data_IF_807757274153
#
_entry.id   IF_807757274153
#
_cell.length_a   1.000
_cell.length_b   1.000
_cell.length_c   1.000
_cell.angle_alpha   90.00
_cell.angle_beta   90.00
_cell.angle_gamma   90.00
#
_symmetry.space_group_name_H-M   'P 1'
#
loop_
_entity.id
_entity.type
_entity.pdbx_description
1 polymer ?
#
# COMPACT_ATOMS: atom_id res chain seq x y z
N UNK A 1 -7.93 2.14 24.71
CA UNK A 1 -6.85 2.57 25.38
C UNK A 1 -7.16 4.30 25.97
N UNK A 2 -6.21 4.41 27.31
CA UNK A 2 -6.75 6.06 27.62
C UNK A 2 -6.08 6.56 26.61
N UNK A 3 -6.28 7.90 26.69
CA UNK A 3 -5.37 8.81 25.34
C UNK A 3 -4.44 9.57 26.64
N UNK A 4 -3.20 9.78 25.52
CA UNK A 4 -2.19 10.49 26.41
C UNK A 4 -1.67 11.33 25.85
N UNK A 5 -1.15 12.69 26.40
CA UNK A 5 -0.50 13.83 26.19
C UNK A 5 0.85 14.05 26.57
N UNK A 6 1.58 14.73 26.26
CA UNK A 6 2.80 14.61 25.94
C UNK A 6 3.36 16.47 25.44
N UNK A 7 3.71 17.34 26.33
CA UNK A 7 4.49 18.60 25.79
C UNK A 7 5.89 18.66 25.72
N UNK A 8 6.20 19.31 24.23
CA UNK A 8 7.40 19.21 24.61
C UNK A 8 8.46 20.30 25.37
N UNK A 9 7.76 21.44 25.79
CA UNK A 9 8.60 21.84 26.45
C UNK A 9 9.25 20.85 27.98
N UNK A 10 8.72 19.88 28.01
CA UNK A 10 9.14 19.13 29.57
C UNK A 10 10.24 18.55 29.17
N UNK A 11 10.90 18.34 27.77
CA UNK A 11 11.42 17.71 26.73
C UNK A 11 11.75 15.90 27.01
N UNK A 12 12.43 15.04 26.25
CA UNK A 12 12.20 13.74 26.18
C UNK A 12 12.21 12.76 27.24
N UNK A 13 12.85 13.08 28.09
CA UNK A 13 13.14 12.52 29.79
C UNK A 13 11.76 12.38 30.68
N UNK A 14 10.52 13.19 30.07
CA UNK A 14 9.62 13.40 30.73
C UNK A 14 8.59 12.47 29.79
N UNK A 15 7.65 11.68 30.51
CA UNK A 15 6.78 10.60 30.23
C UNK A 15 5.19 11.69 29.77
N UNK A 16 4.83 11.29 29.10
CA UNK A 16 3.29 11.39 28.71
C UNK A 16 2.65 10.99 29.39
N UNK A 17 1.41 11.79 30.09
CA UNK A 17 0.67 11.95 31.19
C UNK A 17 -0.92 11.30 30.41
N UNK A 18 -1.90 10.89 30.86
CA UNK A 18 -3.56 10.63 30.84
C UNK A 18 -3.77 11.86 30.85
N UNK A 19 -4.15 12.20 29.52
CA UNK A 19 -5.15 13.20 29.13
C UNK A 19 -6.08 14.16 30.39
N UNK A 20 -7.34 12.98 30.77
CA UNK A 20 -7.99 12.56 31.81
C UNK A 20 -7.38 13.36 33.06
N UNK A 21 -6.05 13.42 33.61
CA UNK A 21 -5.57 13.69 34.56
C UNK A 21 -5.13 15.28 34.90
N UNK A 22 -5.16 15.57 33.86
CA UNK A 22 -5.04 17.43 33.16
C UNK A 22 -5.91 17.99 34.05
N UNK A 23 -5.54 18.89 34.84
CA UNK A 23 -6.37 20.02 35.00
C UNK A 23 -7.18 20.95 34.48
N UNK A 24 -8.63 20.33 34.57
CA UNK A 24 -9.83 20.87 33.73
C UNK A 24 -10.41 20.07 32.54
N UNK A 25 -9.31 18.46 32.44
CA UNK A 25 -10.21 18.02 31.75
C UNK A 25 -11.22 16.58 32.38
N UNK A 26 -11.73 16.95 32.89
CA UNK A 26 -12.87 15.91 33.85
C UNK A 26 -13.29 15.22 33.03
N UNK A 27 -13.87 16.17 31.88
CA UNK A 27 -15.02 15.07 31.08
C UNK A 27 -14.24 14.40 29.79
N UNK A 28 -12.95 14.59 29.76
CA UNK A 28 -11.94 13.86 28.74
C UNK A 28 -12.10 12.24 28.71
N UNK A 29 -12.48 11.45 27.44
CA UNK A 29 -12.75 10.14 27.28
C UNK A 29 -11.50 9.79 28.31
N UNK A 30 -11.87 8.58 28.18
CA UNK A 30 -11.03 7.76 29.72
C UNK A 30 -10.62 6.61 28.70
N UNK A 31 -11.30 5.97 27.98
CA UNK A 31 -11.24 5.06 26.89
C UNK A 31 -10.91 5.54 25.47
N UNK A 32 -10.32 5.17 24.04
CA UNK A 32 -10.80 5.72 22.73
C UNK A 32 -9.70 4.39 21.62
N UNK A 33 -10.77 4.26 20.99
CA UNK A 33 -9.65 3.00 20.21
C UNK A 33 -8.80 4.37 18.98
N UNK A 34 -9.14 5.30 18.98
CA UNK A 34 -8.24 5.97 18.05
C UNK A 34 -8.06 7.35 18.43
N UNK A 35 -7.07 8.54 18.05
CA UNK A 35 -7.37 9.65 18.52
C UNK A 35 -6.98 10.68 17.27
N UNK A 36 -7.60 11.38 16.73
CA UNK A 36 -7.01 11.95 15.48
C UNK A 36 -7.40 13.97 16.14
N UNK A 37 -6.21 14.15 15.15
CA UNK A 37 -6.44 16.37 15.55
C UNK A 37 -6.53 17.04 14.17
N UNK A 38 -7.95 17.31 14.68
CA UNK A 38 -8.44 18.01 12.65
C UNK A 38 -7.61 19.31 12.83
N UNK A 39 -6.36 19.12 11.30
CA UNK A 39 -5.45 20.37 11.69
C UNK A 39 -6.45 21.39 10.71
N UNK A 40 -7.71 21.70 10.38
CA UNK A 40 -8.07 22.54 9.52
C UNK A 40 -9.59 23.06 10.86
N UNK A 41 -10.29 22.31 11.34
CA UNK A 41 -11.38 22.77 12.24
C UNK A 41 -10.57 22.79 13.86
N UNK A 42 -9.20 22.24 14.39
CA UNK A 42 -8.57 22.38 15.69
C UNK A 42 -9.27 21.72 16.45
N UNK A 43 -9.90 20.48 16.22
CA UNK A 43 -10.41 19.91 17.91
C UNK A 43 -9.27 18.41 17.71
N UNK A 44 -9.96 17.85 19.26
CA UNK A 44 -8.75 16.78 19.16
C UNK A 44 -10.53 15.55 19.23
N UNK A 45 -10.50 14.59 18.38
CA UNK A 45 -11.55 13.94 17.96
C UNK A 45 -10.99 12.59 18.45
N UNK A 46 -11.94 11.71 19.55
CA UNK A 46 -11.58 10.29 19.81
C UNK A 46 -12.80 9.50 19.48
N UNK A 47 -12.58 8.26 18.81
CA UNK A 47 -13.23 7.50 17.74
C UNK A 47 -13.45 6.10 18.88
N UNK A 48 -14.40 5.81 19.23
CA UNK A 48 -14.57 4.47 19.61
C UNK A 48 -14.24 4.36 21.34
N UNK A 49 -15.20 5.29 21.63
CA UNK A 49 -14.53 6.39 23.16
C UNK A 49 -16.19 6.08 24.42
N UNK A 50 -15.66 6.00 25.38
CA UNK A 50 -16.67 6.13 26.25
C UNK A 50 -17.82 7.47 26.02
N UNK A 51 -18.68 6.99 26.57
CA UNK A 51 -19.70 8.26 26.55
C UNK A 51 -19.74 9.06 27.90
N UNK A 52 -20.18 10.62 27.83
CA UNK A 52 -19.76 11.63 28.76
C UNK A 52 -21.11 11.46 29.81
N UNK A 53 -21.99 10.33 29.44
CA UNK A 53 -22.87 10.19 30.39
C UNK A 53 -22.50 8.35 31.25
N UNK A 54 -21.65 7.87 30.58
CA UNK A 54 -20.97 6.72 31.32
C UNK A 54 -19.52 6.54 31.20
N UNK A 55 -18.78 7.54 31.73
CA UNK A 55 -17.16 7.36 31.69
C UNK A 55 -16.60 5.92 31.98
N UNK A 56 -15.89 6.08 31.15
CA UNK A 56 -14.95 4.41 31.48
C UNK A 56 -15.48 3.37 30.90
N UNK A 57 -17.07 3.60 30.38
CA UNK A 57 -17.56 2.31 29.92
C UNK A 57 -17.24 2.73 28.00
N UNK A 58 -16.68 1.65 27.69
CA UNK A 58 -15.98 1.97 25.68
C UNK A 58 -17.59 2.29 25.09
N UNK A 59 -18.15 2.45 24.50
CA UNK A 59 -19.60 2.39 23.15
C UNK A 59 -18.66 2.57 21.64
N UNK A 60 -18.39 1.56 21.14
CA UNK A 60 -17.48 1.35 20.08
C UNK A 60 -17.72 2.21 19.12
N UNK A 61 -18.92 3.01 18.96
CA UNK A 61 -19.40 3.36 17.67
C UNK A 61 -19.78 5.25 18.10
N UNK A 62 -18.94 5.37 19.53
CA UNK A 62 -19.25 6.66 19.84
C UNK A 62 -18.10 7.34 19.48
N UNK A 63 -18.35 8.81 19.26
CA UNK A 63 -17.63 9.76 18.75
C UNK A 63 -17.17 11.26 19.36
N UNK A 64 -16.12 11.07 19.97
CA UNK A 64 -16.05 12.59 20.98
C UNK A 64 -15.12 13.54 20.32
N UNK A 65 -15.27 14.53 20.54
CA UNK A 65 -15.30 15.68 20.58
C UNK A 65 -14.31 16.99 21.33
N UNK A 66 -13.40 17.72 21.76
CA UNK A 66 -12.87 18.98 22.21
C UNK A 66 -13.42 20.03 21.69
N UNK A 67 -13.75 20.32 22.66
CA UNK A 67 -13.67 22.42 22.03
C UNK A 67 -12.83 22.77 21.46
N UNK A 68 -12.88 23.61 20.34
CA UNK A 68 -12.20 24.04 19.35
C UNK A 68 -10.79 24.37 20.19
N UNK A 69 -9.64 24.45 19.61
CA UNK A 69 -8.46 24.78 20.33
C UNK A 69 -8.29 24.27 21.68
N UNK A 70 -8.80 23.48 22.80
CA UNK A 70 -8.59 22.83 24.02
C UNK A 70 -8.59 21.78 23.63
N UNK A 71 -7.39 21.52 24.53
CA UNK A 71 -7.12 20.20 24.75
C UNK A 71 -8.12 19.58 26.35
N UNK A 72 -8.30 20.21 26.76
CA UNK A 72 -9.41 20.05 28.35
C UNK A 72 -10.30 20.08 28.00
N UNK A 73 -11.32 20.92 27.58
CA UNK A 73 -12.92 21.15 27.48
C UNK A 73 -13.44 19.74 26.65
N UNK A 74 -14.00 19.15 27.34
CA UNK A 74 -14.57 17.81 26.28
C UNK A 74 -16.40 17.91 26.95
N UNK A 75 -16.76 17.99 27.46
CA UNK A 75 -17.86 18.49 28.28
C UNK A 75 -19.03 19.08 27.18
N UNK A 76 -20.25 18.80 26.64
CA UNK A 76 -20.58 19.19 25.93
C UNK A 76 -21.66 20.52 26.50
N UNK A 77 -21.28 22.13 26.08
CA UNK A 77 -22.14 22.99 26.76
C UNK A 77 -22.91 23.67 25.88
N UNK A 78 -23.87 24.26 25.83
CA UNK A 78 -24.38 25.60 25.26
C UNK A 78 -23.21 26.51 24.43
N UNK A 79 -22.29 27.05 25.47
CA UNK A 79 -21.09 28.09 24.87
C UNK A 79 -19.98 27.28 24.44
N UNK A 80 -19.60 26.08 24.27
CA UNK A 80 -18.36 25.51 23.66
C UNK A 80 -18.51 24.79 22.45
N UNK A 81 -17.63 24.13 21.81
CA UNK A 81 -18.09 23.36 20.75
C UNK A 81 -17.69 21.89 20.98
N UNK A 82 -17.80 21.41 22.13
CA UNK A 82 -17.37 20.52 22.16
C UNK A 82 -18.60 19.32 22.23
N UNK A 83 -18.61 17.92 21.77
CA UNK A 83 -19.91 17.17 21.84
C UNK A 83 -19.37 16.08 21.33
N UNK A 84 -20.54 14.86 21.45
CA UNK A 84 -20.41 13.43 20.69
C UNK A 84 -21.36 12.83 19.72
N UNK A 85 -21.38 12.40 19.45
CA UNK A 85 -21.83 11.97 18.26
C UNK A 85 -21.62 10.03 18.28
N UNK A 86 -23.01 9.42 17.67
CA UNK A 86 -22.74 7.82 17.41
C UNK A 86 -23.09 7.81 16.39
N UNK A 87 -22.58 6.86 15.68
CA UNK A 87 -22.76 6.10 14.37
C UNK A 87 -24.20 5.22 14.44
N UNK A 88 -24.73 5.02 13.58
CA UNK A 88 -26.07 4.03 13.08
C UNK A 88 -26.01 2.71 12.80
N UNK A 89 -24.62 2.77 12.00
CA UNK A 89 -24.65 1.50 11.45
C UNK A 89 -23.03 0.88 11.90
N UNK A 90 -23.17 -0.63 12.05
CA UNK A 90 -21.56 -1.47 12.62
C UNK A 90 -21.63 -1.37 13.95
N UNK A 91 -20.95 -2.46 14.19
CA UNK A 91 -20.29 -2.73 15.78
C UNK A 91 -19.41 -1.83 16.41
N UNK A 92 -17.94 -1.51 15.42
CA UNK A 92 -17.36 -0.83 16.21
C UNK A 92 -16.43 -0.11 15.00
N UNK A 93 -15.92 0.77 16.14
CA UNK A 93 -14.70 2.07 14.61
C UNK A 93 -13.79 1.30 14.14
N UNK A 94 -13.60 1.00 13.30
CA UNK A 94 -11.51 0.68 13.34
C UNK A 94 -10.40 1.21 12.81
N UNK A 95 -11.19 2.69 12.03
CA UNK A 95 -10.08 3.93 11.99
C UNK A 95 -10.88 5.02 11.40
N UNK A 96 -10.16 5.87 11.87
CA UNK A 96 -10.85 7.40 10.73
C UNK A 96 -9.46 7.91 10.24
N UNK A 97 -9.51 8.28 8.81
CA UNK A 97 -8.67 8.66 7.83
C UNK A 97 -9.12 10.45 7.83
N UNK A 98 -7.75 11.48 8.48
CA UNK A 98 -8.18 12.68 7.74
C UNK A 98 -8.13 13.02 5.90
N UNK A 99 -8.68 13.86 5.58
CA UNK A 99 -8.52 14.81 4.67
C UNK A 99 -8.38 15.99 4.35
N UNK A 100 -8.36 16.84 3.23
CA UNK A 100 -8.02 18.46 3.73
C UNK A 100 -9.76 18.51 3.91
N UNK A 101 -11.21 18.12 3.79
CA UNK A 101 -11.91 18.33 3.61
C UNK A 101 -12.85 17.92 4.39
N UNK A 102 -12.56 16.62 5.04
CA UNK A 102 -13.65 15.65 5.92
C UNK A 102 -12.82 14.98 6.33
N UNK A 103 -12.98 14.20 7.23
CA UNK A 103 -12.89 12.67 8.05
C UNK A 103 -13.66 11.69 7.40
N UNK A 104 -12.86 10.62 6.95
CA UNK A 104 -13.56 9.05 6.79
C UNK A 104 -13.47 8.41 7.87
N UNK A 105 -14.64 8.00 8.49
CA UNK A 105 -14.78 7.21 9.88
C UNK A 105 -15.16 5.66 8.93
N UNK A 106 -14.36 5.01 9.34
CA UNK A 106 -14.49 3.18 8.25
C UNK A 106 -14.89 2.24 10.19
N UNK A 107 -15.87 1.57 9.76
CA UNK A 107 -17.03 0.90 10.76
C UNK A 107 -15.99 -0.54 10.26
N UNK A 108 -16.37 -1.50 10.92
CA UNK A 108 -16.84 -2.80 10.71
C UNK A 108 -16.72 -3.49 9.45
N UNK A 109 -18.48 -2.17 8.54
CA UNK A 109 -19.53 -2.85 7.72
C UNK A 109 -19.70 -1.71 6.97
N UNK A 110 -19.52 -0.42 7.21
CA UNK A 110 -20.13 0.86 7.12
C UNK A 110 -18.99 1.96 6.85
N UNK A 111 -18.86 2.99 5.98
CA UNK A 111 -18.15 4.13 5.86
C UNK A 111 -18.43 5.10 5.64
N UNK A 112 -18.31 6.10 6.92
CA UNK A 112 -18.73 7.48 7.00
C UNK A 112 -18.32 8.45 6.84
N UNK A 113 -18.58 9.84 6.20
CA UNK A 113 -18.11 11.02 6.59
C UNK A 113 -18.16 11.81 7.23
N UNK A 114 -17.37 12.45 8.33
CA UNK A 114 -17.48 13.32 9.14
C UNK A 114 -17.02 15.24 8.91
N UNK A 115 -17.60 15.90 8.45
CA UNK A 115 -17.17 17.38 8.56
C UNK A 115 -17.82 18.34 9.28
N UNK A 116 -17.08 19.37 10.00
CA UNK A 116 -17.19 20.36 10.02
C UNK A 116 -18.41 21.03 9.95
N UNK A 117 -19.37 21.63 10.35
CA UNK A 117 -20.62 22.40 10.04
C UNK A 117 -20.89 23.68 11.22
N UNK A 118 -20.06 23.50 11.77
CA UNK A 118 -20.34 24.51 13.05
C UNK A 118 -21.53 24.68 13.79
N UNK A 119 -21.64 25.76 15.07
CA UNK A 119 -22.44 26.02 15.19
C UNK A 119 -23.70 25.92 15.01
N UNK A 120 -25.11 25.09 15.76
CA UNK A 120 -24.99 24.34 17.23
C UNK A 120 -24.53 23.12 17.34
N UNK A 121 -24.18 22.18 16.05
CA UNK A 121 -24.30 21.21 16.18
C UNK A 121 -22.10 20.53 15.80
N UNK A 122 -21.33 21.79 15.56
CA UNK A 122 -19.97 21.50 15.08
C UNK A 122 -18.99 20.31 14.43
N UNK A 123 -20.20 19.16 14.59
CA UNK A 123 -19.83 18.25 13.18
C UNK A 123 -20.97 17.68 13.28
N UNK A 124 -20.78 17.47 11.99
CA UNK A 124 -22.03 16.50 10.73
C UNK A 124 -21.57 15.21 10.47
N UNK A 125 -22.29 14.01 10.30
CA UNK A 125 -21.90 12.57 10.05
C UNK A 125 -22.80 12.26 8.74
N UNK A 126 -22.21 11.92 7.99
CA UNK A 126 -23.33 11.19 6.83
C UNK A 126 -22.80 9.44 6.37
N UNK A 127 -23.48 8.38 6.04
CA UNK A 127 -23.33 7.47 5.73
C UNK A 127 -23.17 7.70 4.31
N UNK A 128 -22.27 7.15 3.70
CA UNK A 128 -21.69 7.10 2.55
C UNK A 128 -21.76 5.83 1.77
N UNK A 129 -21.57 4.84 2.36
CA UNK A 129 -21.91 3.33 1.99
C UNK A 129 -21.72 2.37 2.92
N UNK A 130 -22.46 1.37 3.00
CA UNK A 130 -22.56 -0.37 3.17
C UNK A 130 -22.01 -1.09 2.82
N UNK A 131 -21.69 -2.11 3.65
CA UNK A 131 -21.48 -3.58 3.12
C UNK A 131 -20.16 -3.49 2.88
N UNK A 132 -18.80 -2.70 3.01
CA UNK A 132 -17.69 -2.17 2.91
C UNK A 132 -17.04 -2.44 4.16
N UNK A 133 -15.41 -2.94 3.97
CA UNK A 133 -15.00 -3.18 5.41
C UNK A 133 -13.44 -2.80 5.08
N UNK A 134 -13.04 -2.49 5.95
CA UNK A 134 -11.52 -2.29 5.98
C UNK A 134 -10.05 -3.45 6.65
N UNK A 135 -9.37 -3.85 6.40
CA UNK A 135 -8.90 -4.92 6.58
C UNK A 135 -7.77 -4.48 8.15
N UNK A 136 -7.59 -3.65 8.13
CA UNK A 136 -6.78 -3.36 9.73
C UNK A 136 -6.95 -1.41 9.91
N UNK A 137 -6.98 -1.14 11.29
CA UNK A 137 -6.78 0.34 11.65
C UNK A 137 -5.83 0.91 10.92
N UNK A 138 -4.94 0.63 10.36
CA UNK A 138 -4.21 1.39 9.28
C UNK A 138 -4.02 0.97 7.92
N UNK A 139 -5.13 0.26 7.26
CA UNK A 139 -4.86 -0.31 6.21
C UNK A 139 -5.53 0.77 5.45
N UNK A 140 -5.71 2.30 5.48
CA UNK A 140 -6.02 3.30 4.92
C UNK A 140 -5.42 4.43 4.73
N UNK A 141 -5.45 5.26 3.41
CA UNK A 141 -4.04 6.40 3.60
C UNK A 141 -4.97 7.58 2.99
N UNK A 142 -4.87 8.52 3.27
CA UNK A 142 -5.43 10.00 2.46
C UNK A 142 -4.30 10.05 1.46
N UNK A 143 -4.60 10.72 0.16
CA UNK A 143 -3.84 11.28 -0.17
C UNK A 143 -4.55 12.45 -1.12
N UNK A 144 -4.02 13.81 -0.46
CA UNK A 144 -5.06 15.06 -0.60
C UNK A 144 -6.48 14.88 -0.39
N UNK A 145 -7.35 14.81 -1.36
CA UNK A 145 -8.92 14.54 -0.87
C UNK A 145 -9.26 13.20 -1.20
N UNK A 146 -8.33 12.25 -1.58
CA UNK A 146 -9.10 10.81 -2.01
C UNK A 146 -8.58 9.95 -1.29
N UNK A 147 -8.87 8.72 -0.08
CA UNK A 147 -8.23 7.69 0.39
C UNK A 147 -8.38 6.47 -0.43
N UNK A 148 -7.25 5.67 -0.17
CA UNK A 148 -7.23 4.64 -0.40
C UNK A 148 -7.50 3.28 0.89
N UNK A 149 -7.70 2.07 0.19
CA UNK A 149 -7.45 1.27 2.06
C UNK A 149 -8.09 -0.17 0.81
N UNK A 150 -7.55 -0.88 1.91
CA UNK A 150 -7.14 -2.59 1.73
C UNK A 150 -8.37 -3.08 2.34
N UNK A 151 -9.70 -3.39 1.76
CA UNK A 151 -10.79 -4.02 2.09
C UNK A 151 -9.99 -5.62 2.72
N UNK A 152 -11.73 -6.49 3.40
CA UNK A 152 -11.29 -8.12 3.17
C UNK A 152 -10.95 -8.91 2.08
N UNK A 153 -11.23 -8.61 0.51
CA UNK A 153 -11.02 -9.05 -0.38
C UNK A 153 -10.76 -8.17 -1.80
N UNK A 154 -10.81 -7.23 -1.40
CA UNK A 154 -10.40 -6.12 -2.74
C UNK A 154 -10.18 -4.81 -1.95
N UNK A 155 -9.40 -3.89 -3.20
CA UNK A 155 -8.51 -2.53 -2.67
C UNK A 155 -10.06 -1.27 -2.96
N UNK A 156 -10.07 -0.44 -2.28
CA UNK A 156 -11.12 0.97 -2.63
C UNK A 156 -10.61 1.81 -2.51
N UNK A 157 -10.78 3.37 -3.35
CA UNK A 157 -10.81 4.29 -2.99
C UNK A 157 -11.94 5.15 -3.06
N UNK A 158 -11.87 6.01 -2.63
CA UNK A 158 -12.57 7.26 -2.29
C UNK A 158 -12.15 8.54 -2.85
N UNK A 159 -13.49 9.28 -3.58
CA UNK A 159 -13.13 10.27 -3.95
C UNK A 159 -14.58 11.25 -4.40
N UNK A 160 -15.30 11.23 -3.13
CA UNK A 160 -16.73 11.89 -3.70
C UNK A 160 -17.05 11.02 -3.11
N UNK A 161 -17.30 9.36 -3.94
CA UNK A 161 -18.03 8.37 -3.84
C UNK A 161 -16.83 7.14 -3.50
N UNK A 162 -17.69 5.92 -3.04
CA UNK A 162 -16.78 4.71 -3.08
C UNK A 162 -16.72 3.94 -4.45
N UNK A 163 -15.36 3.32 -4.81
CA UNK A 163 -15.50 2.94 -5.95
C UNK A 163 -14.54 1.58 -5.74
N UNK A 164 -14.52 0.52 -6.11
CA UNK A 164 -13.56 -0.64 -5.98
C UNK A 164 -12.52 -0.05 -7.17
N UNK A 165 -10.99 -0.58 -6.98
CA UNK A 165 -9.99 -0.60 -7.92
C UNK A 165 -9.82 -1.75 -8.64
N UNK A 166 -9.92 -2.12 -9.44
CA UNK A 166 -9.48 -2.91 -10.51
C UNK A 166 -8.24 -3.44 -10.27
N UNK A 167 -7.76 -4.68 -9.38
CA UNK A 167 -6.57 -5.35 -9.51
C UNK A 167 -6.56 -6.73 -9.86
N UNK A 168 -5.01 -6.47 -10.96
CA UNK A 168 -4.70 -7.35 -11.22
C UNK A 168 -3.67 -8.51 -10.63
N UNK A 169 -3.26 -8.33 -9.63
CA UNK A 169 -2.85 -8.80 -8.48
C UNK A 169 -3.78 -9.85 -7.40
N UNK A 170 -4.50 -9.13 -7.53
CA UNK A 170 -6.06 -9.62 -6.46
C UNK A 170 -5.82 -10.80 -5.34
N UNK A 171 -5.74 -12.22 -6.41
CA UNK A 171 -5.53 -13.40 -5.98
C UNK A 171 -4.21 -14.06 -5.40
N UNK A 172 -3.46 -13.27 -5.98
CA UNK A 172 -1.66 -13.42 -5.54
C UNK A 172 -1.68 -12.64 -3.73
N UNK A 173 -2.29 -11.18 -3.46
CA UNK A 173 -1.87 -10.74 -2.34
C UNK A 173 -2.88 -11.61 -1.30
N UNK A 174 -4.09 -11.86 -1.91
CA UNK A 174 -5.35 -11.89 -0.82
C UNK A 174 -4.77 -13.51 -0.70
N UNK A 175 -4.57 -14.67 -1.65
CA UNK A 175 -4.46 -16.07 -0.84
C UNK A 175 -3.36 -16.23 -0.12
N UNK A 176 -2.08 -15.08 -0.81
CA UNK A 176 -0.79 -15.49 0.46
C UNK A 176 -1.12 -14.02 1.50
N UNK A 177 -1.93 -13.61 2.08
CA UNK A 177 -2.26 -12.70 3.13
C UNK A 177 -2.59 -13.58 4.36
N UNK A 178 -1.25 -13.67 5.18
CA UNK A 178 -1.61 -13.93 6.74
C UNK A 178 -2.90 -13.56 7.38
N UNK A 179 -3.88 -14.17 7.50
CA UNK A 179 -5.21 -13.30 8.03
C UNK A 179 -5.11 -13.58 9.29
N UNK A 180 -4.30 -14.31 10.40
CA UNK A 180 -4.21 -14.23 11.76
C UNK A 180 -3.36 -12.87 11.90
N UNK A 181 -2.66 -12.21 10.72
CA UNK A 181 -1.66 -11.05 11.38
C UNK A 181 -2.09 -10.17 10.36
N UNK A 182 -3.24 -9.89 10.24
CA UNK A 182 -4.17 -9.12 9.04
C UNK A 182 -3.93 -7.68 9.69
N UNK A 183 -4.43 -7.66 11.44
CA UNK A 183 -4.05 -6.54 12.17
C UNK A 183 -2.96 -5.55 11.67
N UNK A 184 -1.91 -6.51 11.33
CA UNK A 184 -0.15 -5.70 11.32
C UNK A 184 -0.51 -5.00 9.81
N UNK A 185 -1.15 -5.45 8.36
CA UNK A 185 -1.52 -4.65 7.21
C UNK A 185 -1.42 -3.21 7.35
N UNK A 186 -0.52 -2.32 6.88
CA UNK A 186 -0.90 -0.81 6.98
C UNK A 186 -0.30 -0.39 5.57
N UNK A 187 -1.35 0.99 4.90
CA UNK A 187 -1.04 1.88 4.07
C UNK A 187 -0.13 2.65 3.83
N UNK A 188 0.58 2.85 3.23
CA UNK A 188 1.53 4.30 2.84
C UNK A 188 1.55 4.45 1.95
N UNK A 189 1.79 5.97 1.75
CA UNK A 189 1.67 6.82 0.31
C UNK A 189 2.98 7.10 -0.09
N UNK A 190 3.56 7.31 -0.91
CA UNK A 190 4.83 7.38 -1.80
C UNK A 190 4.83 8.36 -2.93
N UNK A 191 4.33 9.75 -2.14
CA UNK A 191 3.92 10.61 -3.00
C UNK A 191 4.59 11.17 -4.52
N UNK A 192 5.84 11.12 -4.53
CA UNK A 192 6.91 11.26 -5.41
C UNK A 192 7.03 10.23 -6.67
N UNK A 193 5.84 9.32 -6.44
CA UNK A 193 6.23 8.59 -7.46
C UNK A 193 4.55 8.23 -7.69
N UNK A 194 3.79 8.25 -6.93
CA UNK A 194 1.99 8.62 -7.21
C UNK A 194 1.57 7.10 -6.80
N UNK A 195 2.01 7.27 -5.77
CA UNK A 195 1.86 5.19 -5.55
C UNK A 195 1.35 5.22 -4.05
N UNK A 196 0.41 4.37 -3.57
CA UNK A 196 -0.34 3.40 -2.36
C UNK A 196 0.44 2.51 -2.79
N UNK A 197 1.09 2.29 -1.01
CA UNK A 197 1.25 0.99 -0.56
C UNK A 197 0.89 0.20 0.30
N UNK A 198 0.50 -0.88 0.11
CA UNK A 198 0.27 -1.65 1.62
C UNK A 198 1.10 -2.94 1.61
N UNK A 199 1.62 -2.95 3.13
CA UNK A 199 2.38 -3.30 3.34
C UNK A 199 1.60 -4.44 4.57
N UNK A 200 1.85 -5.69 3.75
CA UNK A 200 1.17 -6.90 4.65
C UNK A 200 2.14 -8.25 4.87
N UNK A 201 1.86 -9.46 6.21
CA UNK A 201 2.86 -10.59 6.27
C UNK A 201 2.26 -10.94 5.20
N UNK A 202 2.82 -12.62 4.91
CA UNK A 202 2.79 -13.28 3.61
C UNK A 202 2.30 -14.71 4.81
N UNK A 203 1.50 -15.84 4.28
CA UNK A 203 0.43 -16.53 4.75
C UNK A 203 1.80 -17.56 5.57
N UNK A 204 3.11 -17.28 4.99
CA UNK A 204 4.25 -18.48 5.77
C UNK A 204 4.96 -17.48 6.72
N UNK A 205 4.47 -15.98 6.87
CA UNK A 205 5.52 -14.76 8.18
C UNK A 205 4.06 -14.64 9.27
N UNK A 206 5.01 -14.03 10.26
CA UNK A 206 3.95 -13.74 11.34
C UNK A 206 4.66 -12.08 11.40
N UNK A 207 4.81 -11.54 10.45
CA UNK A 207 5.39 -10.28 10.60
C UNK A 207 5.21 -9.85 9.13
N UNK A 208 5.40 -8.55 8.82
CA UNK A 208 5.26 -7.90 7.00
C UNK A 208 6.39 -8.13 7.00
N UNK A 209 6.12 -8.73 5.32
CA UNK A 209 7.80 -9.22 4.51
C UNK A 209 7.06 -9.18 3.22
N UNK A 210 6.01 -8.46 2.96
CA UNK A 210 5.47 -8.00 1.37
C UNK A 210 4.98 -6.89 1.37
N UNK A 211 4.97 -5.96 0.19
CA UNK A 211 3.83 -5.45 0.09
C UNK A 211 3.21 -5.10 -1.47
N UNK A 212 2.22 -5.00 -1.74
CA UNK A 212 1.46 -4.41 -2.95
C UNK A 212 1.40 -3.06 -3.28
N UNK A 213 1.63 -2.41 -4.78
CA UNK A 213 1.73 -1.41 -5.27
C UNK A 213 0.41 -0.31 -5.91
N UNK A 214 -0.02 0.28 -6.00
CA UNK A 214 -1.02 0.77 -6.63
C UNK A 214 -0.63 1.94 -7.48
N UNK A 215 0.20 2.32 -8.60
CA UNK A 215 0.12 3.34 -9.15
C UNK A 215 -1.00 4.30 -9.68
N UNK A 216 -1.74 5.25 -8.85
CA UNK A 216 -2.59 5.82 -9.04
C UNK A 216 -2.90 6.90 -10.44
N UNK A 217 -1.85 7.05 -10.89
CA UNK A 217 -1.47 7.77 -12.25
C UNK A 217 -1.82 6.92 -13.41
N UNK A 218 -0.86 6.25 -12.93
CA UNK A 218 -1.05 5.11 -14.52
C UNK A 218 -1.93 3.66 -14.75
N UNK A 219 -2.86 4.18 -13.24
CA UNK A 219 -3.38 2.56 -13.11
C UNK A 219 -2.76 1.19 -13.17
N UNK A 220 -1.79 1.29 -12.74
CA UNK A 220 -0.91 -0.14 -12.73
C UNK A 220 -0.54 -0.98 -10.90
N UNK A 221 -0.40 -2.27 -11.35
CA UNK A 221 -0.57 -2.86 -10.01
C UNK A 221 1.18 -3.78 -10.21
N UNK A 222 2.24 -3.88 -9.09
CA UNK A 222 2.95 -4.18 -8.58
C UNK A 222 3.26 -4.70 -7.43
N UNK A 223 4.27 -5.73 -7.24
CA UNK A 223 4.51 -6.58 -5.89
C UNK A 223 5.72 -6.86 -5.45
N UNK A 224 6.08 -7.18 -4.36
CA UNK A 224 7.43 -7.13 -3.54
C UNK A 224 7.50 -7.58 -2.81
N UNK A 225 8.69 -8.07 -2.07
CA UNK A 225 8.88 -8.69 -1.03
C UNK A 225 9.87 -7.24 0.21
N UNK A 226 9.78 -6.50 1.15
CA UNK A 226 10.26 -5.55 2.15
C UNK A 226 9.89 -5.82 3.18
N UNK A 227 10.31 -5.99 4.48
CA UNK A 227 10.35 -6.04 5.83
C UNK A 227 10.45 -4.71 6.35
N UNK A 228 9.01 -4.02 6.28
CA UNK A 228 8.64 -2.84 7.14
C UNK A 228 7.77 -2.68 7.88
N UNK A 229 7.45 -1.53 8.75
CA UNK A 229 6.45 -2.17 9.89
C UNK A 229 5.67 -1.11 9.90
N UNK A 230 6.73 0.60 9.47
CA UNK A 230 6.01 2.00 9.74
C UNK A 230 6.74 2.16 8.70
N UNK A 231 5.91 3.78 7.88
CA UNK A 231 6.49 4.43 6.38
C UNK A 231 5.87 5.51 6.96
N UNK A 232 7.04 6.96 6.58
CA UNK A 232 6.44 8.12 6.73
C UNK A 232 7.29 8.73 4.95
N UNK A 233 6.15 8.96 4.20
CA UNK A 233 6.52 9.79 3.55
C UNK A 233 7.39 10.99 3.21
N UNK A 234 8.16 11.36 2.00
CA UNK A 234 9.23 12.24 2.24
C UNK A 234 9.14 13.61 3.24
N UNK A 235 7.28 13.99 2.70
CA UNK A 235 7.37 15.10 3.47
C UNK A 235 8.65 16.57 2.99
N UNK A 236 8.84 16.86 4.07
CA UNK A 236 9.97 17.97 4.33
C UNK A 236 11.50 17.09 4.03
N UNK A 237 11.49 15.71 4.26
CA UNK A 237 12.72 15.07 3.87
C UNK A 237 12.95 14.50 2.57
N UNK A 238 14.27 14.86 2.20
CA UNK A 238 14.22 14.16 0.95
C UNK A 238 14.15 12.52 0.28
N UNK A 239 14.06 11.79 1.06
CA UNK A 239 13.21 10.83 0.98
C UNK A 239 12.07 10.25 1.73
N UNK A 240 11.57 8.95 1.34
CA UNK A 240 11.19 8.58 2.18
C UNK A 240 11.68 7.52 3.40
N UNK A 241 11.32 7.65 4.71
CA UNK A 241 11.83 6.54 5.94
C UNK A 241 11.37 5.98 6.47
N UNK A 242 11.42 4.14 6.64
CA UNK A 242 10.37 3.64 6.88
C UNK A 242 11.49 2.68 8.37
N UNK A 243 10.67 1.93 8.98
CA UNK A 243 11.32 1.04 9.98
C UNK A 243 11.06 -0.28 9.93
N UNK A 244 11.95 -1.22 10.67
CA UNK A 244 12.12 -2.46 9.85
C UNK A 244 12.18 -3.24 11.32
N UNK A 245 11.94 -4.47 11.25
CA UNK A 245 11.86 -5.30 12.39
C UNK A 245 13.47 -5.76 13.08
N UNK A 246 14.49 -5.14 12.16
CA UNK A 246 15.30 -5.45 12.76
C UNK A 246 15.65 -4.26 13.89
N UNK A 247 15.28 -3.20 13.93
CA UNK A 247 15.19 -2.07 14.88
C UNK A 247 15.81 -0.61 14.47
N UNK A 248 16.17 -1.04 12.64
CA UNK A 248 16.77 0.12 12.13
C UNK A 248 15.49 0.99 11.59
N UNK A 249 16.15 2.28 10.74
CA UNK A 249 15.23 3.44 10.21
C UNK A 249 16.41 3.39 9.10
N UNK A 250 15.44 3.07 7.65
CA UNK A 250 15.62 3.21 6.24
C UNK A 250 15.09 4.25 5.63
N UNK A 251 16.26 4.78 4.85
CA UNK A 251 15.71 5.74 4.30
C UNK A 251 16.04 4.98 2.66
N UNK A 252 14.62 5.38 1.84
CA UNK A 252 14.42 4.77 0.32
C UNK A 252 14.05 5.50 -0.63
N UNK A 253 14.10 5.34 -1.59
CA UNK A 253 14.21 5.88 -3.04
C UNK A 253 15.54 6.93 -2.97
N UNK A 254 16.55 5.62 -2.72
CA UNK A 254 18.32 6.30 -2.70
C UNK A 254 18.71 5.52 -3.25
N UNK A 255 19.20 5.99 -4.41
CA UNK A 255 20.22 4.35 -4.97
C UNK A 255 19.41 3.61 -5.78
N UNK A 256 20.16 2.59 -6.71
CA UNK A 256 19.50 1.48 -7.46
C UNK A 256 20.17 0.31 -6.70
N UNK A 257 20.32 -0.06 -5.72
CA UNK A 257 21.08 -1.33 -4.86
C UNK A 257 20.19 -0.59 -3.37
N UNK A 258 20.04 -2.42 -2.66
CA UNK A 258 20.03 -2.61 -1.07
C UNK A 258 21.31 -2.38 -0.25
N UNK A 259 21.16 -1.05 0.43
CA UNK A 259 21.89 -0.64 1.00
C UNK A 259 21.65 -0.87 2.81
N UNK A 260 20.88 -1.85 3.08
CA UNK A 260 20.44 -2.43 4.57
C UNK A 260 21.82 -3.41 4.51
N UNK A 261 22.48 -4.00 3.71
CA UNK A 261 23.56 -4.78 3.90
C UNK A 261 24.94 -3.96 3.49
N UNK A 262 26.26 -4.20 4.35
CA UNK A 262 27.53 -3.64 3.71
C UNK A 262 28.41 -4.76 3.86
N UNK A 263 28.78 -5.41 2.47
CA UNK A 263 28.53 -4.63 1.11
C UNK A 263 27.17 -4.61 1.01
N UNK A 264 26.68 -3.52 0.48
CA UNK A 264 25.44 -3.21 -0.36
C UNK A 264 24.70 -4.84 -1.34
N UNK A 265 23.84 -5.11 -1.35
CA UNK A 265 23.36 -6.13 -2.06
C UNK A 265 22.38 -5.49 -3.31
N UNK A 266 22.40 -6.14 -4.51
CA UNK A 266 21.48 -6.29 -5.58
C UNK A 266 20.34 -6.22 -5.10
N UNK A 267 18.96 -5.45 -5.57
CA UNK A 267 17.83 -5.21 -5.46
C UNK A 267 17.19 -6.17 -6.97
N UNK A 268 16.93 -7.59 -6.45
CA UNK A 268 15.77 -8.27 -7.39
C UNK A 268 14.61 -7.59 -7.88
N UNK A 269 14.88 -7.27 -9.06
CA UNK A 269 13.96 -6.62 -10.03
C UNK A 269 13.46 -7.63 -10.95
N UNK A 270 12.08 -7.39 -11.38
CA UNK A 270 11.79 -8.23 -13.00
C UNK A 270 10.18 -8.05 -12.89
N UNK A 271 10.24 -7.57 -14.68
CA UNK A 271 9.18 -7.75 -15.20
C UNK A 271 9.21 -8.60 -15.98
N UNK A 272 7.84 -9.42 -16.33
CA UNK A 272 7.19 -10.44 -16.89
C UNK A 272 5.73 -10.31 -17.24
N UNK A 273 5.92 -10.29 -18.53
CA UNK A 273 4.33 -10.53 -19.50
C UNK A 273 3.93 -11.65 -19.47
N UNK A 274 2.38 -11.36 -19.43
CA UNK A 274 1.45 -12.20 -19.48
C UNK A 274 2.07 -13.02 -21.18
N UNK A 275 1.15 -14.14 -21.37
CA UNK A 275 1.28 -15.07 -22.40
C UNK A 275 0.86 -13.78 -23.64
N UNK A 276 1.42 -14.20 -24.53
CA UNK A 276 1.25 -13.22 -25.96
C UNK A 276 1.17 -14.35 -26.92
N UNK A 277 0.22 -14.40 -27.22
CA UNK A 277 -0.31 -15.68 -28.54
C UNK A 277 0.07 -14.80 -30.48
N UNK A 278 0.88 -15.57 -30.57
CA UNK A 278 1.09 -15.12 -32.18
C UNK A 278 0.13 -15.69 -33.04
N UNK A 279 -0.77 -14.61 -33.67
CA UNK A 279 -1.76 -14.89 -34.70
C UNK A 279 -2.82 -15.42 -34.02
N UNK A 280 -3.48 -16.34 -34.24
CA UNK A 280 -4.66 -17.18 -33.36
C UNK A 280 -4.26 -18.29 -32.46
N UNK A 281 -3.07 -17.94 -32.17
CA UNK A 281 -2.25 -19.33 -31.51
C UNK A 281 -2.63 -20.58 -31.90
N UNK A 282 -3.32 -20.68 -33.31
CA UNK A 282 -3.68 -22.25 -34.05
C UNK A 282 -2.15 -22.43 -34.59
N UNK A 283 -0.81 -21.90 -34.79
CA UNK A 283 0.19 -22.25 -35.46
C UNK A 283 1.41 -22.28 -34.81
N UNK A 284 2.48 -22.95 -34.82
CA UNK A 284 3.63 -22.76 -34.27
C UNK A 284 4.60 -21.52 -34.60
N UNK A 285 5.19 -20.98 -34.25
CA UNK A 285 5.80 -19.96 -34.56
C UNK A 285 7.41 -19.95 -34.11
N UNK A 286 8.54 -19.81 -34.73
CA UNK A 286 9.89 -19.57 -34.48
C UNK A 286 10.75 -18.66 -34.30
N UNK A 287 11.11 -18.38 -33.26
CA UNK A 287 11.06 -16.46 -33.04
C UNK A 287 12.97 -17.12 -33.12
N UNK A 288 13.44 -15.98 -34.09
CA UNK A 288 14.69 -15.97 -34.29
C UNK A 288 15.98 -14.99 -33.71
N UNK A 289 14.98 -13.75 -33.45
CA UNK A 289 15.99 -12.93 -33.13
C UNK A 289 14.69 -11.50 -32.26
N UNK A 290 15.43 -11.04 -31.24
CA UNK A 290 15.08 -10.18 -30.09
C UNK A 290 15.74 -8.74 -30.20
N UNK A 291 15.45 -7.89 -30.55
CA UNK A 291 15.09 -6.45 -30.46
C UNK A 291 15.21 -5.86 -28.71
N UNK A 292 15.95 -6.04 -27.65
CA UNK A 292 15.48 -5.61 -26.30
C UNK A 292 14.93 -4.17 -26.16
N UNK A 293 15.25 -3.04 -26.77
CA UNK A 293 14.52 -1.83 -25.91
C UNK A 293 15.17 -1.57 -24.90
N UNK A 294 15.78 -1.65 -24.03
CA UNK A 294 16.51 -1.30 -22.92
C UNK A 294 17.55 -0.03 -23.06
N UNK A 295 17.26 0.54 -22.10
CA UNK A 295 17.76 1.61 -21.66
C UNK A 295 18.63 1.76 -20.21
N UNK A 296 19.63 1.75 -19.95
CA UNK A 296 20.64 1.81 -18.47
C UNK A 296 20.46 3.32 -17.98
N UNK A 297 20.37 3.27 -16.79
CA UNK A 297 20.61 4.94 -16.46
C UNK A 297 21.30 4.45 -15.22
N UNK A 298 22.40 5.37 -14.64
CA UNK A 298 23.21 5.44 -13.50
C UNK A 298 23.88 4.05 -13.41
N UNK A 299 24.00 3.14 -14.36
CA UNK A 299 24.90 1.70 -14.45
C UNK A 299 26.29 1.71 -14.13
N UNK A 300 26.49 1.02 -13.75
CA UNK A 300 28.02 0.61 -14.13
C UNK A 300 28.58 0.10 -15.23
N UNK A 301 29.85 0.85 -15.94
CA UNK A 301 30.03 -0.41 -17.21
C UNK A 301 30.14 -1.61 -17.11
N UNK A 302 29.46 -2.63 -18.05
CA UNK A 302 29.26 -3.78 -18.22
C UNK A 302 28.34 -4.49 -17.57
N UNK A 303 27.32 -3.38 -16.91
CA UNK A 303 26.34 -4.22 -16.28
C UNK A 303 25.19 -4.42 -17.44
N UNK A 304 24.34 -5.37 -16.87
CA UNK A 304 23.52 -6.38 -17.48
C UNK A 304 22.72 -6.52 -17.21
N UNK A 305 21.04 -7.02 -18.19
CA UNK A 305 19.93 -7.23 -17.60
C UNK A 305 19.98 -8.43 -18.38
N UNK A 306 19.20 -9.51 -17.68
CA UNK A 306 18.96 -10.79 -17.80
C UNK A 306 17.36 -10.67 -18.91
N UNK A 307 17.34 -11.12 -20.36
CA UNK A 307 16.31 -11.14 -21.11
C UNK A 307 15.86 -12.24 -21.35
N UNK A 308 14.96 -13.11 -20.85
CA UNK A 308 14.51 -14.74 -20.65
C UNK A 308 13.03 -14.87 -21.99
N UNK A 309 12.88 -15.06 -22.80
CA UNK A 309 11.82 -15.78 -23.54
C UNK A 309 11.07 -17.51 -22.79
N UNK A 310 10.21 -17.18 -22.68
CA UNK A 310 9.52 -18.46 -21.95
C UNK A 310 8.47 -19.08 -23.24
N UNK A 311 8.61 -20.29 -24.09
CA UNK A 311 7.25 -20.47 -24.82
C UNK A 311 6.91 -21.84 -24.25
N UNK A 312 5.20 -21.81 -24.85
CA UNK A 312 4.55 -22.77 -24.55
C UNK A 312 3.94 -23.50 -25.91
N UNK A 313 3.58 -24.95 -25.89
CA UNK A 313 3.31 -25.64 -27.04
C UNK A 313 1.22 -25.23 -27.26
N UNK A 314 1.02 -25.35 -25.66
CA UNK A 314 -0.71 -25.66 -25.85
C UNK A 314 -0.78 -23.96 -24.66
N UNK A 315 -2.01 -23.55 -25.05
CA UNK A 315 -3.00 -22.60 -24.34
C UNK A 315 -2.91 -23.34 -23.36
N UNK A 316 -2.40 -22.79 -21.97
CA UNK A 316 -2.92 -23.11 -20.79
C UNK A 316 -1.95 -24.13 -20.38
N UNK A 317 -0.94 -24.63 -20.86
CA UNK A 317 0.07 -25.09 -20.80
C UNK A 317 1.24 -24.51 -19.93
N UNK A 318 1.83 -24.99 -19.39
CA UNK A 318 3.02 -24.99 -18.67
C UNK A 318 4.46 -24.59 -19.48
N UNK A 319 5.47 -23.75 -19.40
CA UNK A 319 7.01 -23.76 -19.96
C UNK A 319 7.78 -25.12 -20.09
N UNK A 320 7.39 -25.77 -19.45
CA UNK A 320 8.69 -26.47 -19.61
C UNK A 320 8.89 -27.84 -20.63
N UNK A 321 10.33 -28.10 -20.80
CA UNK A 321 10.35 -28.74 -22.50
C UNK A 321 9.18 -30.29 -22.04
N UNK A 322 9.06 -31.19 -23.54
CA UNK A 322 7.93 -32.07 -23.48
C UNK A 322 8.43 -33.45 -22.94
N UNK A 323 9.85 -33.16 -22.48
CA UNK A 323 10.48 -34.44 -22.11
C UNK A 323 10.53 -34.69 -20.92
N UNK A 324 10.18 -33.42 -19.83
CA UNK A 324 10.99 -32.86 -18.75
C UNK A 324 9.59 -32.28 -17.74
N UNK A 325 10.08 -32.37 -16.57
CA UNK A 325 9.17 -32.20 -16.00
C UNK A 325 9.90 -30.41 -14.75
N UNK A 326 11.26 -30.50 -15.12
CA UNK A 326 11.87 -29.30 -14.26
C UNK A 326 12.53 -28.52 -15.33
N UNK A 327 12.61 -28.49 -16.60
CA UNK A 327 13.63 -27.84 -17.56
C UNK A 327 12.54 -26.89 -18.36
N UNK A 328 12.67 -26.02 -18.23
CA UNK A 328 12.19 -24.88 -19.03
C UNK A 328 12.26 -24.58 -20.44
N UNK A 329 11.30 -24.47 -21.28
CA UNK A 329 11.11 -24.53 -22.66
C UNK A 329 11.77 -22.89 -22.75
N UNK A 330 12.94 -22.39 -22.73
CA UNK A 330 13.37 -21.06 -23.16
C UNK A 330 14.66 -20.77 -23.30
N UNK A 331 15.34 -19.46 -23.82
CA UNK A 331 16.51 -18.71 -24.34
C UNK A 331 16.79 -17.69 -23.37
N UNK A 332 17.64 -17.39 -22.80
CA UNK A 332 18.23 -16.71 -21.80
C UNK A 332 19.42 -15.82 -22.51
N UNK A 333 19.24 -14.46 -22.42
CA UNK A 333 20.12 -13.91 -23.12
C UNK A 333 20.42 -12.34 -22.17
N UNK A 334 21.80 -12.15 -21.90
CA UNK A 334 22.72 -10.93 -21.06
C UNK A 334 21.97 -9.76 -22.28
N UNK A 335 21.54 -8.78 -21.87
CA UNK A 335 21.37 -6.97 -22.40
C UNK A 335 22.20 -6.02 -22.28
N UNK A 336 23.24 -5.84 -22.41
CA UNK A 336 24.05 -4.70 -21.85
C UNK A 336 23.37 -3.71 -22.81
N UNK A 337 23.84 -2.09 -22.60
CA UNK A 337 23.61 -1.41 -23.37
C UNK A 337 23.74 -0.54 -24.52
N UNK A 338 24.79 -1.31 -24.97
CA UNK A 338 25.07 -1.77 -26.48
C UNK A 338 24.86 -2.90 -27.22
N UNK A 339 24.02 -3.77 -26.40
CA UNK A 339 23.51 -4.48 -26.96
C UNK A 339 22.20 -4.68 -28.16
N UNK A 340 22.71 -4.66 -29.67
CA UNK A 340 21.39 -3.98 -30.52
C UNK A 340 20.39 -5.07 -31.09
N UNK A 341 20.94 -5.90 -30.83
CA UNK A 341 20.14 -7.38 -31.11
C UNK A 341 20.58 -8.81 -30.02
N UNK A 342 19.54 -9.30 -29.76
CA UNK A 342 19.87 -10.95 -29.48
C UNK A 342 19.25 -11.90 -30.47
N UNK A 343 20.15 -13.16 -30.52
CA UNK A 343 20.15 -13.97 -31.69
C UNK A 343 19.18 -15.36 -30.90
N UNK A 344 18.44 -15.78 -30.72
CA UNK A 344 17.38 -16.59 -30.00
C UNK A 344 16.81 -17.78 -31.10
N UNK A 345 16.87 -19.42 -30.39
CA UNK A 345 16.11 -20.27 -30.80
C UNK A 345 15.09 -21.09 -30.41
N UNK A 346 13.62 -20.31 -30.71
CA UNK A 346 12.33 -20.99 -29.89
C UNK A 346 11.38 -21.24 -30.42
N UNK A 347 10.73 -22.41 -30.36
CA UNK A 347 9.68 -22.59 -30.64
C UNK A 347 8.57 -22.78 -30.00
N UNK A 348 7.45 -21.87 -30.53
CA UNK A 348 6.48 -22.24 -29.43
C UNK A 348 4.95 -21.57 -30.52
N UNK A 349 3.55 -21.77 -29.66
CA UNK A 349 2.35 -21.52 -30.09
C UNK A 349 2.14 -19.75 -29.49
N UNK A 350 2.59 -19.74 -28.00
CA UNK A 350 3.03 -18.65 -27.36
C UNK A 350 3.69 -18.86 -27.19
N UNK A 351 4.38 -16.99 -26.27
CA UNK A 351 5.39 -16.77 -25.52
C UNK A 351 5.09 -15.78 -24.28
N UNK A 352 5.85 -15.39 -23.55
CA UNK A 352 6.40 -14.73 -22.19
C UNK A 352 7.74 -14.35 -22.44
N UNK A 353 7.99 -12.98 -22.21
CA UNK A 353 8.98 -12.56 -22.09
C UNK A 353 8.95 -11.51 -20.51
N UNK A 354 10.40 -12.05 -20.03
CA UNK A 354 10.67 -11.42 -19.09
C UNK A 354 12.34 -10.80 -18.83
N UNK A 355 12.50 -9.50 -18.33
CA UNK A 355 13.53 -9.10 -17.82
C UNK A 355 14.00 -8.89 -16.41
N UNK A 356 15.16 -8.96 -15.95
CA UNK A 356 15.50 -8.98 -14.93
C UNK A 356 17.37 -8.53 -14.84
N UNK A 357 16.63 -8.38 -13.46
CA UNK A 357 18.38 -7.93 -12.87
C UNK A 357 18.40 -8.35 -11.56
N UNK A 358 19.53 -8.81 -11.18
CA UNK A 358 20.00 -9.43 -9.74
C UNK A 358 21.40 -8.75 -9.52
N UNK A 359 22.38 -8.11 -10.15
CA UNK A 359 23.28 -7.70 -9.77
C UNK A 359 23.54 -6.09 -9.34
N UNK A 360 24.53 -5.56 -8.55
CA UNK A 360 24.59 -4.72 -7.78
C UNK A 360 24.76 -3.39 -9.12
N UNK A 361 24.58 -1.75 -9.00
CA UNK A 361 24.54 -0.90 -9.72
C UNK A 361 23.92 -1.14 -10.67
N UNK A 362 22.96 -0.96 -11.23
CA UNK A 362 21.98 -1.28 -12.20
C UNK A 362 21.10 -0.75 -12.35
N UNK A 363 20.68 0.37 -12.90
CA UNK A 363 18.92 1.03 -13.41
C UNK A 363 18.78 0.42 -14.39
N UNK A 364 17.51 0.21 -14.95
CA UNK A 364 17.17 -0.22 -16.19
C UNK A 364 15.61 -0.12 -16.53
N UNK A 365 15.19 0.75 -17.74
CA UNK A 365 13.82 1.11 -18.25
C UNK A 365 13.57 0.33 -19.72
N UNK A 366 12.72 -0.57 -19.64
CA UNK A 366 12.24 -1.06 -20.69
C UNK A 366 11.39 -0.54 -21.21
N UNK A 367 11.59 -0.16 -23.18
CA UNK A 367 10.47 -0.02 -23.47
C UNK A 367 9.81 -0.52 -24.69
N UNK A 368 9.77 -0.93 -25.53
CA UNK A 368 8.86 -1.21 -26.67
C UNK A 368 10.17 -2.61 -26.87
N UNK A 369 10.03 -3.87 -26.64
CA UNK A 369 10.94 -5.08 -27.51
C UNK A 369 10.23 -5.42 -28.29
N UNK A 370 10.85 -6.10 -29.67
CA UNK A 370 10.60 -5.68 -30.99
C UNK A 370 11.10 -7.76 -30.75
N UNK A 371 10.38 -8.54 -31.60
CA UNK A 371 10.96 -9.90 -31.56
C UNK A 371 10.32 -10.14 -33.57
N UNK A 372 11.55 -10.91 -33.60
CA UNK A 372 11.54 -11.32 -35.21
C UNK A 372 10.60 -12.91 -35.23
N UNK A 373 9.56 -13.09 -35.52
CA UNK A 373 8.84 -14.18 -35.87
C UNK A 373 8.52 -15.03 -37.00
N UNK A 374 8.87 -16.04 -37.35
CA UNK A 374 7.98 -16.97 -38.55
C UNK A 374 7.91 -18.25 -38.60
N UNK A 375 6.17 -18.53 -38.89
CA UNK A 375 5.71 -19.21 -38.91
C UNK A 375 5.93 -20.51 -39.32
N UNK A 376 6.04 -21.42 -38.45
CA UNK A 376 6.74 -22.62 -38.32
C UNK A 376 5.40 -24.18 -38.41
N UNK A 377 4.21 -23.81 -38.69
CA UNK A 377 3.50 -24.89 -39.18
C UNK A 377 2.41 -25.05 -37.89
N UNK A 378 1.50 -26.03 -38.19
CA UNK A 378 1.18 -26.81 -37.22
C UNK A 378 0.70 -27.47 -36.50
N UNK A 379 2.13 -28.69 -36.78
CA UNK A 379 2.73 -29.75 -35.77
C UNK A 379 3.82 -29.63 -35.48
#
# INVERSE_FOLDING_TARGET
SAIYYWDKTNGLTTRAVELSTLAGSTSAPLIATQVLVSDRDRHIIAFGCDTEASPGTQDPLVIRFSSQESLTEWGSLVTNTAGELRLGSGSEIICAVETRQQILVFTDVSIYTMQFIGPPFTFGINLISENISIRSYNSAVAIEDTVFWMGLNDFYVYGGSVNKIPCTVKDHVFNDLNKEQASKVFAAANAGFSEVWWFYPSASSSEIDKYVVFNYEQKIWYIGSLNRTAWMDRGVNESPVAASTDGYLYNHETGDDDGSTNPVSAISAHIESSQIDIGDGNQFSFITRIIPDLTFRSSADGSSATLTLKTRNAPGGNYLQTESTTVTKSATVPVEQFTEDARVRLRGRSFALRVESTTTGIGWRLGSPRVDIRPDGRR
#
